data_IF_980955511367
#
_entry.id   IF_980955511367
#
_cell.length_a   1.000
_cell.length_b   1.000
_cell.length_c   1.000
_cell.angle_alpha   90.00
_cell.angle_beta   90.00
_cell.angle_gamma   90.00
#
_symmetry.space_group_name_H-M   'P 1'
#
loop_
_entity.id
_entity.type
_entity.pdbx_description
1 polymer ?
#
# COMPACT_ATOMS: atom_id res chain seq x y z
N UNK A 1 1.98 -20.32 20.00
CA UNK A 1 0.78 -19.57 19.27
C UNK A 1 1.19 -19.06 17.99
N UNK A 2 0.84 -19.00 17.21
CA UNK A 2 1.29 -19.13 15.83
C UNK A 2 0.99 -17.36 15.18
N UNK A 3 1.94 -16.33 14.75
CA UNK A 3 2.14 -15.33 15.19
C UNK A 3 1.02 -14.94 14.23
N UNK A 4 0.18 -13.30 14.04
CA UNK A 4 -0.66 -13.30 13.34
C UNK A 4 0.10 -11.58 13.06
N UNK A 5 0.69 -11.35 11.52
CA UNK A 5 1.22 -10.42 10.94
C UNK A 5 0.79 -9.69 10.06
N UNK A 6 0.13 -8.36 10.35
CA UNK A 6 -0.76 -7.59 9.17
C UNK A 6 0.62 -6.76 8.52
N UNK A 7 0.36 -6.39 7.19
CA UNK A 7 0.80 -5.94 6.46
C UNK A 7 -0.11 -4.45 6.02
N UNK A 8 -0.19 -3.17 6.68
CA UNK A 8 -0.95 -2.41 5.27
C UNK A 8 -0.61 -1.47 4.39
N UNK A 9 -0.62 -1.09 3.28
CA UNK A 9 -0.40 -0.37 2.43
C UNK A 9 -1.83 0.87 1.71
N UNK A 10 -1.42 2.07 1.59
CA UNK A 10 -2.51 2.63 1.24
C UNK A 10 -2.34 3.15 -0.20
N UNK A 11 -3.50 3.15 -0.53
CA UNK A 11 -3.91 3.25 -2.16
C UNK A 11 -3.28 3.78 -2.81
N UNK A 12 -2.60 4.26 -3.47
CA UNK A 12 -1.59 4.91 -3.84
C UNK A 12 -1.59 7.01 -3.58
N UNK A 13 -1.29 6.75 -2.17
CA UNK A 13 -1.56 7.71 -0.57
C UNK A 13 -1.73 8.87 -1.09
N UNK A 14 -0.30 9.72 -1.66
CA UNK A 14 -0.30 11.27 -2.24
C UNK A 14 -1.50 11.78 -3.22
N UNK A 15 -1.41 10.76 -4.18
CA UNK A 15 -2.51 10.82 -5.25
C UNK A 15 -3.68 10.85 -4.87
N UNK A 16 -4.39 9.89 -4.00
CA UNK A 16 -5.56 9.96 -3.40
C UNK A 16 -5.89 11.11 -2.19
N UNK A 17 -4.86 11.59 -1.40
CA UNK A 17 -5.12 12.69 -1.14
C UNK A 17 -5.41 14.33 -1.58
N UNK A 18 -4.68 14.16 -3.00
CA UNK A 18 -4.75 15.37 -3.61
C UNK A 18 -6.06 15.22 -4.49
N UNK A 19 -7.19 13.93 -5.00
CA UNK A 19 -7.88 13.66 -5.31
C UNK A 19 -8.72 14.22 -4.28
N UNK A 20 -9.17 13.61 -3.22
CA UNK A 20 -9.97 13.89 -1.77
C UNK A 20 -9.69 15.35 -1.82
N UNK A 21 -8.99 16.16 -1.93
CA UNK A 21 -8.89 18.09 -1.81
C UNK A 21 -9.14 18.51 -2.86
N UNK A 22 -9.54 18.02 -4.05
CA UNK A 22 -9.64 18.39 -5.45
C UNK A 22 -10.53 17.35 -6.38
N UNK A 23 -11.89 16.64 -6.34
CA UNK A 23 -12.61 16.02 -6.73
C UNK A 23 -12.61 16.07 -8.22
N UNK A 24 -12.24 17.16 -8.49
CA UNK A 24 -12.11 17.50 -10.40
C UNK A 24 -10.97 16.36 -10.92
N UNK A 25 -9.85 15.72 -9.83
CA UNK A 25 -8.90 15.18 -10.17
C UNK A 25 -9.62 13.44 -11.04
N UNK A 26 -10.42 13.14 -9.88
CA UNK A 26 -11.24 12.35 -9.95
C UNK A 26 -11.20 11.70 -11.24
N UNK A 27 -10.41 9.88 -11.61
CA UNK A 27 -10.83 9.12 -12.61
C UNK A 27 -9.79 10.27 -13.93
N UNK A 28 -8.77 10.93 -13.65
CA UNK A 28 -8.12 11.32 -14.06
C UNK A 28 -6.55 10.68 -14.13
N UNK A 29 -5.47 10.71 -15.15
CA UNK A 29 -4.49 10.27 -14.88
C UNK A 29 -3.13 11.52 -14.25
N UNK A 30 -2.95 10.82 -13.05
CA UNK A 30 -2.18 12.32 -12.62
C UNK A 30 -1.04 11.53 -11.66
N UNK A 31 0.24 12.05 -11.27
CA UNK A 31 1.20 11.88 -10.20
C UNK A 31 1.17 13.16 -9.43
N UNK A 32 1.71 12.77 -8.41
CA UNK A 32 2.50 13.68 -7.57
C UNK A 32 4.09 13.39 -7.63
N UNK A 33 4.43 14.55 -8.01
CA UNK A 33 6.35 14.62 -7.86
C UNK A 33 7.04 15.60 -8.88
N UNK A 34 7.70 16.56 -8.79
CA UNK A 34 8.79 17.49 -9.68
C UNK A 34 9.08 16.51 -10.76
N UNK A 35 10.74 16.45 -9.96
CA UNK A 35 11.08 15.83 -11.37
C UNK A 35 11.29 14.33 -11.30
N UNK A 36 10.83 13.79 -10.32
CA UNK A 36 10.41 12.33 -10.52
C UNK A 36 9.58 12.06 -9.43
N UNK A 37 8.36 11.19 -10.13
CA UNK A 37 7.35 10.43 -9.79
C UNK A 37 7.16 9.81 -8.25
N UNK A 38 6.40 10.02 -7.61
CA UNK A 38 6.83 10.39 -5.69
C UNK A 38 5.43 8.83 -5.87
N UNK A 39 4.50 9.69 -6.12
CA UNK A 39 2.98 8.74 -6.66
C UNK A 39 2.00 8.50 -7.48
N UNK A 40 1.81 7.44 -8.18
CA UNK A 40 1.07 7.51 -9.73
C UNK A 40 -0.52 6.92 -9.19
N UNK A 41 -1.28 7.96 -9.58
CA UNK A 41 -2.77 7.28 -9.73
C UNK A 41 -2.98 5.83 -10.20
N UNK A 42 -4.06 5.20 -9.76
CA UNK A 42 -4.50 3.95 -10.57
C UNK A 42 -4.72 3.89 -11.92
N UNK A 43 -5.51 5.63 -12.60
CA UNK A 43 -5.54 5.91 -14.00
C UNK A 43 -4.27 6.49 -14.54
N UNK A 44 -3.18 7.19 -13.77
CA UNK A 44 -1.88 6.74 -14.06
C UNK A 44 -0.96 5.69 -14.54
N UNK A 45 -1.26 4.50 -13.63
CA UNK A 45 -0.50 3.36 -13.94
C UNK A 45 -1.04 2.47 -14.81
N UNK A 46 -2.40 3.09 -15.67
CA UNK A 46 -2.51 2.36 -16.73
C UNK A 46 -2.16 2.36 -18.16
N UNK A 47 -0.98 3.73 -18.30
CA UNK A 47 -0.10 4.07 -19.21
C UNK A 47 1.52 3.55 -18.51
N UNK A 48 1.53 2.56 -17.99
CA UNK A 48 2.50 2.27 -17.50
C UNK A 48 3.76 2.89 -16.37
N UNK A 49 3.14 4.10 -15.59
CA UNK A 49 3.59 5.26 -15.29
C UNK A 49 3.52 4.36 -13.83
N UNK A 50 5.10 4.97 -13.28
CA UNK A 50 4.92 3.99 -11.71
C UNK A 50 6.02 5.15 -11.03
N UNK A 51 6.09 4.85 -9.77
CA UNK A 51 6.80 5.84 -8.68
C UNK A 51 8.76 5.35 -9.24
N UNK A 52 9.30 6.14 -8.86
CA UNK A 52 10.63 6.32 -9.60
C UNK A 52 11.09 6.51 -11.09
N UNK A 53 9.79 6.79 -11.72
CA UNK A 53 10.01 7.31 -12.96
C UNK A 53 10.30 8.39 -13.09
N UNK A 54 10.76 8.93 -14.08
CA UNK A 54 11.04 10.52 -14.41
C UNK A 54 9.66 11.03 -14.84
N UNK A 55 9.38 12.35 -14.74
CA UNK A 55 8.17 12.61 -14.58
C UNK A 55 8.08 13.17 -16.54
N UNK A 56 8.95 13.63 -16.96
CA UNK A 56 9.37 13.69 -18.52
C UNK A 56 9.46 12.55 -19.13
N UNK A 57 9.64 11.45 -18.63
CA UNK A 57 8.80 10.30 -19.26
C UNK A 57 7.65 9.72 -19.28
N UNK A 58 6.95 9.93 -18.30
CA UNK A 58 5.85 9.47 -17.59
C UNK A 58 4.75 11.06 -18.50
N UNK A 59 5.01 12.19 -19.15
CA UNK A 59 4.54 12.62 -19.69
C UNK A 59 4.65 12.39 -21.45
N UNK A 60 5.76 11.44 -21.95
CA UNK A 60 5.62 10.83 -23.14
C UNK A 60 4.55 9.93 -23.39
N UNK A 61 4.62 8.88 -22.26
CA UNK A 61 3.45 7.91 -22.09
C UNK A 61 2.07 8.49 -22.13
N UNK A 62 2.02 9.30 -20.98
CA UNK A 62 0.40 9.71 -21.13
C UNK A 62 0.51 11.58 -21.53
N UNK A 63 0.55 12.49 -22.83
CA UNK A 63 0.62 13.62 -22.59
C UNK A 63 -0.69 14.76 -22.24
N UNK A 64 -1.48 13.52 -21.73
CA UNK A 64 -2.76 14.28 -20.83
C UNK A 64 -2.37 13.94 -18.78
N UNK A 65 -1.39 13.98 -18.65
CA UNK A 65 -0.79 13.40 -17.28
C UNK A 65 -0.72 14.79 -16.45
N UNK A 66 -1.54 14.56 -15.73
CA UNK A 66 -1.57 16.11 -14.27
C UNK A 66 -0.51 15.50 -13.38
N UNK A 67 0.20 16.51 -13.18
CA UNK A 67 1.73 16.45 -11.93
C UNK A 67 1.66 17.58 -11.31
N UNK A 68 1.57 16.88 -10.33
CA UNK A 68 1.20 17.94 -8.68
C UNK A 68 2.27 17.92 -7.86
N UNK A 69 2.60 19.17 -7.68
CA UNK A 69 3.71 19.11 -6.50
C UNK A 69 3.36 18.26 -5.26
N UNK A 70 4.75 18.47 -4.18
CA UNK A 70 4.69 17.51 -3.46
C UNK A 70 4.00 18.51 -1.89
N UNK A 71 3.49 18.17 -1.10
CA UNK A 71 2.67 18.88 0.08
C UNK A 71 3.33 17.70 0.99
N UNK A 72 4.32 17.67 1.58
CA UNK A 72 4.55 16.56 3.09
C UNK A 72 4.34 17.17 3.94
N UNK A 73 3.58 18.18 4.24
CA UNK A 73 3.18 18.58 5.67
C UNK A 73 1.66 18.16 5.56
N UNK A 74 0.90 18.75 4.47
CA UNK A 74 -0.51 17.28 4.47
C UNK A 74 -0.25 15.60 4.83
N UNK A 75 0.46 15.27 3.61
CA UNK A 75 0.74 13.59 3.87
C UNK A 75 1.51 13.32 5.15
N UNK A 76 1.85 13.73 5.86
CA UNK A 76 2.80 13.49 7.52
C UNK A 76 1.53 14.10 8.03
N UNK A 77 0.45 14.14 8.16
CA UNK A 77 -0.72 15.43 8.92
C UNK A 77 -1.60 13.81 8.33
N UNK A 78 -1.74 13.48 7.55
CA UNK A 78 -2.76 12.39 7.31
C UNK A 78 -2.11 10.63 7.57
N UNK A 79 -1.21 10.88 7.97
CA UNK A 79 -0.30 9.62 7.87
C UNK A 79 -0.10 9.45 9.46
N UNK A 80 0.15 10.90 10.19
CA UNK A 80 -0.39 10.37 11.55
C UNK A 80 -1.61 10.07 12.41
N UNK A 81 -2.48 10.69 11.59
CA UNK A 81 -3.88 10.44 11.93
C UNK A 81 -4.02 8.98 11.81
N UNK A 82 -3.97 7.94 10.74
CA UNK A 82 -3.71 6.84 10.65
C UNK A 82 -2.83 5.93 11.62
N UNK A 83 -1.50 6.21 11.66
CA UNK A 83 -0.58 5.86 13.00
C UNK A 83 -1.78 5.95 14.27
N UNK A 84 -1.87 6.94 14.71
CA UNK A 84 -2.69 7.53 15.99
C UNK A 84 -3.85 6.45 16.08
N UNK A 85 -4.19 5.88 14.97
CA UNK A 85 -6.07 5.02 14.97
C UNK A 85 -4.87 3.32 15.08
N UNK A 86 -3.76 3.36 14.16
CA UNK A 86 -3.19 2.27 14.59
C UNK A 86 -2.60 1.55 15.82
N UNK A 87 -2.43 2.54 16.83
CA UNK A 87 -1.49 2.34 17.88
C UNK A 87 -2.70 2.69 19.26
N UNK A 88 -4.19 2.71 18.86
CA UNK A 88 -5.15 2.19 19.66
C UNK A 88 -5.24 0.94 19.18
N UNK A 89 -4.89 0.23 18.43
CA UNK A 89 -5.04 -1.44 18.12
C UNK A 89 -4.08 -2.28 18.94
N UNK A 90 -3.19 -1.85 19.33
CA UNK A 90 -1.54 -2.50 19.67
C UNK A 90 -0.25 -1.44 19.38
N UNK A 91 0.37 -1.60 20.40
CA UNK A 91 2.05 -0.81 20.40
C UNK A 91 2.65 -1.84 19.82
N UNK A 92 2.57 -2.64 19.37
CA UNK A 92 3.33 -3.93 18.32
C UNK A 92 3.44 -3.61 16.87
N UNK A 93 4.13 -2.46 16.62
CA UNK A 93 3.90 -1.82 14.98
C UNK A 93 4.95 -1.81 14.92
N UNK A 94 5.32 -1.70 13.26
CA UNK A 94 6.59 -1.07 12.76
C UNK A 94 6.19 -0.60 11.50
N UNK A 95 6.17 1.10 11.61
CA UNK A 95 5.59 2.28 10.73
C UNK A 95 7.25 2.16 9.36
N UNK A 96 6.90 1.70 8.54
CA UNK A 96 8.10 1.67 7.47
C UNK A 96 8.23 3.06 6.53
N UNK A 97 6.96 3.06 5.81
CA UNK A 97 6.66 4.58 5.49
C UNK A 97 5.79 5.43 6.09
N UNK A 98 5.31 6.86 5.46
CA UNK A 98 3.87 7.66 5.66
C UNK A 98 2.92 6.73 5.24
N UNK A 99 2.82 5.92 4.81
CA UNK A 99 1.91 5.21 3.71
C UNK A 99 1.61 3.53 4.57
N UNK A 100 2.43 2.73 4.88
CA UNK A 100 2.65 1.03 4.76
C UNK A 100 3.10 1.33 6.69
N UNK A 101 2.76 -0.29 6.51
CA UNK A 101 3.48 -0.26 8.10
C UNK A 101 3.12 -1.87 8.68
N UNK A 102 3.23 -2.52 9.67
CA UNK A 102 3.57 -3.83 10.09
C UNK A 102 2.53 -3.64 11.49
N UNK A 103 1.68 -4.42 11.41
CA UNK A 103 1.27 -4.62 12.65
C UNK A 103 0.93 -6.42 13.44
N UNK A 104 1.86 -6.28 14.77
CA UNK A 104 1.71 -7.66 15.45
C UNK A 104 0.03 -7.68 15.41
N UNK A 105 -0.28 -8.55 15.78
CA UNK A 105 -2.51 -8.55 16.13
C UNK A 105 -2.07 -10.01 16.56
N UNK A 106 -0.72 -11.22 17.16
CA UNK A 106 -0.74 -12.45 17.62
C UNK A 106 -1.20 -12.43 18.72
N UNK A 107 -1.67 -11.01 19.71
CA UNK A 107 -2.30 -10.75 20.99
C UNK A 107 -3.74 -10.40 21.17
N UNK A 108 -3.97 -9.79 19.66
CA UNK A 108 -4.70 -9.03 19.54
C UNK A 108 -6.73 -9.66 19.01
N UNK A 109 -6.01 -10.80 18.10
CA UNK A 109 -7.36 -11.35 17.42
C UNK A 109 -7.15 -12.78 17.77
N UNK A 110 -7.92 -13.50 17.47
CA UNK A 110 -7.79 -14.97 17.05
C UNK A 110 -7.93 -15.12 15.93
N UNK A 111 -7.71 -16.26 15.38
CA UNK A 111 -6.75 -16.69 13.96
C UNK A 111 -8.16 -16.64 12.93
N UNK A 112 -9.24 -17.45 13.68
CA UNK A 112 -10.46 -17.22 12.92
C UNK A 112 -10.87 -15.61 12.69
N UNK A 113 -10.64 -14.79 12.92
CA UNK A 113 -11.11 -13.24 13.11
C UNK A 113 -10.41 -12.55 12.83
N UNK A 114 -9.33 -12.97 11.27
CA UNK A 114 -8.33 -12.48 10.45
C UNK A 114 -9.36 -11.55 9.47
N UNK A 115 -10.07 -12.58 8.90
CA UNK A 115 -11.03 -11.51 7.79
C UNK A 115 -11.88 -10.78 8.13
N UNK A 116 -12.80 -10.64 9.02
CA UNK A 116 -13.32 -9.68 9.76
C UNK A 116 -12.89 -8.53 10.32
N UNK A 117 -11.44 -9.10 10.79
CA UNK A 117 -10.64 -7.69 11.51
C UNK A 117 -9.92 -7.11 9.99
N UNK A 118 -9.64 -7.22 9.08
CA UNK A 118 -9.10 -6.76 7.82
C UNK A 118 -10.31 -6.15 7.30
N UNK A 119 -11.25 -6.73 7.37
CA UNK A 119 -12.44 -5.57 6.34
C UNK A 119 -12.90 -4.66 7.69
N UNK A 120 -12.92 -5.04 8.93
CA UNK A 120 -12.68 -3.67 10.06
C UNK A 120 -12.09 -2.67 9.65
N UNK A 121 -10.73 -2.95 9.71
CA UNK A 121 -9.74 -2.10 9.57
C UNK A 121 -9.79 -1.15 8.27
N UNK A 122 -9.57 -2.01 7.27
CA UNK A 122 -9.45 -1.16 5.96
C UNK A 122 -11.11 -0.34 6.48
N UNK A 123 -12.27 -0.16 6.24
CA UNK A 123 -13.20 0.45 6.54
C UNK A 123 -12.79 1.84 7.58
N UNK A 124 -12.69 1.55 8.62
CA UNK A 124 -12.37 2.17 9.67
C UNK A 124 -11.24 3.12 9.13
N UNK A 125 -10.03 2.77 8.09
CA UNK A 125 -9.57 3.82 7.73
C UNK A 125 -9.93 4.87 6.89
N UNK A 126 -10.76 4.47 5.72
CA UNK A 126 -11.59 5.00 4.89
C UNK A 126 -12.47 5.90 5.87
N UNK A 127 -13.08 5.56 6.99
CA UNK A 127 -14.21 6.69 7.26
C UNK A 127 -13.45 7.82 8.52
N UNK A 128 -12.47 7.67 8.31
CA UNK A 128 -11.14 8.33 9.02
C UNK A 128 -10.73 9.49 8.18
N UNK A 129 -10.40 9.10 6.84
CA UNK A 129 -9.64 9.55 6.47
C UNK A 129 -9.96 9.64 5.01
N UNK A 130 -11.59 9.50 4.31
CA UNK A 130 -11.75 9.02 3.04
C UNK A 130 -11.09 8.60 2.00
N UNK A 131 -10.25 8.12 2.49
CA UNK A 131 -8.54 6.93 1.60
C UNK A 131 -8.70 5.46 1.91
N UNK A 132 -8.37 4.86 1.01
CA UNK A 132 -8.41 3.50 0.76
C UNK A 132 -6.81 2.35 1.57
N UNK A 133 -7.34 1.98 1.52
CA UNK A 133 -5.78 0.48 2.32
C UNK A 133 -5.85 -0.53 1.78
N UNK A 134 -4.82 -0.96 1.01
CA UNK A 134 -4.82 -2.81 1.04
C UNK A 134 -3.74 -3.39 2.25
N UNK A 135 -4.64 -4.39 2.32
CA UNK A 135 -4.12 -4.99 3.62
C UNK A 135 -3.99 -6.90 3.31
N UNK A 136 -2.38 -7.43 3.77
CA UNK A 136 -2.02 -8.62 3.98
C UNK A 136 -1.93 -8.85 5.26
N UNK A 137 -2.16 -10.46 5.83
CA UNK A 137 -2.27 -11.12 6.56
C UNK A 137 -1.55 -12.07 6.33
N UNK A 138 -0.39 -13.00 7.39
CA UNK A 138 0.35 -14.32 6.99
C UNK A 138 1.26 -14.32 8.76
N UNK A 139 1.64 -15.37 8.72
CA UNK A 139 2.80 -15.72 10.01
C UNK A 139 3.85 -14.84 10.09
N UNK A 140 4.13 -13.88 9.02
CA UNK A 140 5.78 -13.39 9.38
C UNK A 140 5.20 -12.03 7.90
N UNK A 141 6.38 -11.04 8.15
CA UNK A 141 6.22 -9.56 7.78
C UNK A 141 6.89 -9.41 6.51
N UNK A 142 7.48 -10.70 5.71
CA UNK A 142 7.57 -10.86 3.74
C UNK A 142 5.97 -11.33 3.43
N UNK A 143 5.81 -12.79 4.17
CA UNK A 143 4.36 -13.12 3.56
C UNK A 143 3.25 -12.01 3.84
N UNK A 144 3.13 -11.47 4.55
CA UNK A 144 2.15 -10.37 4.83
C UNK A 144 2.05 -9.22 4.01
N UNK A 145 3.52 -8.67 3.51
CA UNK A 145 3.54 -7.72 2.44
C UNK A 145 3.39 -8.33 1.13
N UNK A 146 3.28 -9.07 0.72
CA UNK A 146 2.93 -9.76 -0.43
C UNK A 146 1.55 -10.19 -0.15
N UNK A 147 1.24 -10.55 0.69
CA UNK A 147 -0.51 -10.73 0.43
C UNK A 147 -0.91 -9.41 0.30
N UNK A 148 -0.33 -7.93 0.68
CA UNK A 148 -0.98 -7.18 0.78
C UNK A 148 -1.25 -6.08 -0.54
N UNK A 149 -0.46 -6.53 -1.67
CA UNK A 149 -0.55 -6.18 -2.72
C UNK A 149 -1.56 -7.20 -3.96
N UNK A 150 -1.63 -8.37 -3.30
CA UNK A 150 -2.41 -9.12 -4.05
C UNK A 150 -3.59 -8.46 -4.99
N UNK A 151 -4.93 -8.12 -3.84
CA UNK A 151 -6.07 -7.62 -4.39
C UNK A 151 -5.84 -6.16 -4.52
N UNK A 152 -5.29 -5.32 -4.51
CA UNK A 152 -5.27 -3.64 -4.58
C UNK A 152 -5.79 -3.59 -6.10
N UNK A 153 -6.02 -2.31 -5.92
CA UNK A 153 -6.64 -1.23 -4.21
C UNK A 153 -7.78 -2.11 -3.50
N UNK A 154 -8.04 -1.53 -2.34
CA UNK A 154 -8.76 -1.58 -1.48
C UNK A 154 -9.49 -2.79 -1.46
N UNK A 155 -8.25 -3.80 -1.71
CA UNK A 155 -8.01 -5.67 -1.37
C UNK A 155 -7.64 -5.98 0.01
N UNK A 156 -8.02 -7.27 0.08
CA UNK A 156 -7.44 -8.12 1.56
C UNK A 156 -6.67 -9.40 1.04
N UNK A 157 -5.85 -9.92 1.24
CA UNK A 157 -5.21 -11.33 1.30
C UNK A 157 -5.05 -11.94 2.32
N UNK A 158 -5.29 -12.80 2.78
CA UNK A 158 -4.34 -14.07 4.01
C UNK A 158 -3.71 -15.00 3.28
N UNK A 159 -2.44 -15.06 3.95
CA UNK A 159 -2.04 -16.43 3.37
C UNK A 159 -2.39 -17.07 5.19
N UNK A 160 -3.18 -18.41 5.50
CA UNK A 160 -3.09 -19.09 6.36
C UNK A 160 -2.34 -20.16 7.35
N UNK A 161 -1.18 -20.35 5.93
CA UNK A 161 0.22 -20.90 6.28
C UNK A 161 1.10 -21.00 5.42
N UNK A 162 2.47 -21.40 6.12
CA UNK A 162 3.54 -21.44 4.61
C UNK A 162 3.46 -22.34 4.06
N UNK A 163 2.56 -23.27 4.07
CA UNK A 163 2.36 -24.18 2.69
C UNK A 163 1.39 -23.52 1.44
N UNK A 164 0.76 -22.52 1.87
CA UNK A 164 -0.23 -21.58 1.23
C UNK A 164 0.88 -20.68 0.60
N UNK A 165 1.59 -19.88 1.07
CA UNK A 165 2.89 -18.87 0.71
C UNK A 165 3.83 -19.68 -0.51
N UNK A 166 4.49 -20.59 0.43
CA UNK A 166 5.64 -21.02 -0.94
C UNK A 166 4.67 -21.68 -2.27
N UNK A 167 3.45 -22.09 -2.20
CA UNK A 167 2.50 -22.62 -3.52
C UNK A 167 2.21 -21.26 -4.16
N UNK A 168 1.72 -20.17 -3.41
CA UNK A 168 1.35 -19.00 -4.28
C UNK A 168 2.77 -18.56 -4.86
N UNK A 169 3.98 -18.53 -4.24
CA UNK A 169 5.19 -17.77 -5.04
C UNK A 169 5.83 -18.42 -5.80
N UNK A 170 5.90 -20.00 -5.49
CA UNK A 170 6.92 -21.05 -6.61
C UNK A 170 6.61 -20.96 -8.23
N UNK A 171 5.36 -19.77 -8.86
CA UNK A 171 5.65 -19.93 -9.97
C UNK A 171 5.04 -18.49 -10.29
N UNK A 172 5.76 -17.30 -9.33
CA UNK A 172 6.09 -16.56 -9.67
C UNK A 172 7.86 -15.72 -9.73
N UNK A 173 7.90 -14.74 -10.76
CA UNK A 173 9.15 -14.42 -10.59
C UNK A 173 9.81 -14.04 -9.22
N UNK A 174 10.99 -13.89 -9.34
CA UNK A 174 11.76 -13.49 -8.04
C UNK A 174 11.37 -11.97 -7.44
N UNK A 175 10.79 -11.31 -8.54
CA UNK A 175 10.24 -9.62 -8.26
C UNK A 175 9.25 -9.31 -7.17
N UNK A 176 8.77 -10.32 -7.03
CA UNK A 176 7.28 -10.79 -6.24
C UNK A 176 8.09 -10.40 -4.64
N UNK A 177 9.70 -10.52 -4.22
CA UNK A 177 10.21 -10.58 -3.43
C UNK A 177 10.28 -9.18 -3.05
N UNK A 178 9.87 -8.50 -2.04
CA UNK A 178 10.19 -6.94 -1.76
C UNK A 178 11.64 -6.69 -1.77
N UNK A 179 12.30 -5.28 -2.17
CA UNK A 179 13.70 -5.26 -2.50
C UNK A 179 14.45 -5.85 -3.51
N UNK A 180 14.17 -6.83 -3.82
CA UNK A 180 14.63 -7.33 -5.28
C UNK A 180 14.22 -6.91 -6.61
N UNK A 181 14.96 -5.90 -6.89
CA UNK A 181 14.95 -4.88 -8.51
C UNK A 181 15.49 -5.33 -9.50
N UNK A 182 15.61 -4.85 -10.45
CA UNK A 182 15.93 -5.24 -11.63
C UNK A 182 17.31 -5.49 -11.91
N UNK A 183 18.31 -4.71 -10.71
CA UNK A 183 19.81 -4.92 -10.64
C UNK A 183 19.81 -6.73 -10.25
N UNK A 184 19.16 -7.17 -9.58
CA UNK A 184 19.33 -8.51 -9.26
C UNK A 184 19.15 -9.43 -9.57
N UNK A 185 19.17 -9.21 -11.39
CA UNK A 185 18.67 -10.13 -12.48
C UNK A 185 20.32 -10.06 -13.31
N UNK A 186 20.52 -8.64 -13.27
CA UNK A 186 21.86 -8.17 -13.93
C UNK A 186 23.21 -9.21 -13.77
N UNK A 187 23.23 -10.09 -12.54
CA UNK A 187 23.90 -11.07 -12.01
C UNK A 187 23.83 -12.20 -12.41
#
# INVERSE_FOLDING_TARGET
MERIIMHYDMDAFYASIEINRNPKLKNKPLVVGENIVTTASYEARKYDIHSAMKVSDAKLLCPKLIVLPVDKTEYIRISNEIHNLILKITNKVEFVATDEGYIDLTDVIKPENKKAFAIKFKQRIKELTNLTCSVGISFNKLSAKIASDINKPFGFFIFENEKEFIKYISDKKIRIIPGVGKKFFEI
#
